data_IF_971725383977
#
_entry.id   IF_971725383977
#
_cell.length_a   1.000
_cell.length_b   1.000
_cell.length_c   1.000
_cell.angle_alpha   90.00
_cell.angle_beta   90.00
_cell.angle_gamma   90.00
#
_symmetry.space_group_name_H-M   'P 1'
#
loop_
_entity.id
_entity.type
_entity.pdbx_description
1 polymer ?
#
# COMPACT_ATOMS: atom_id res chain seq x y z
N UNK A 1 -15.46 3.65 -16.15
CA UNK A 1 -16.45 4.61 -15.24
C UNK A 1 -15.77 3.28 -13.68
N UNK A 2 -16.85 1.96 -14.02
CA UNK A 2 -16.09 0.74 -12.27
C UNK A 2 -15.10 1.05 -11.66
N UNK A 3 -13.69 0.60 -12.80
CA UNK A 3 -12.31 1.19 -11.79
C UNK A 3 -12.54 2.62 -11.26
N UNK A 4 -12.81 3.39 -11.64
CA UNK A 4 -12.12 5.01 -11.19
C UNK A 4 -13.07 4.96 -9.84
N UNK A 5 -14.66 4.23 -10.10
CA UNK A 5 -15.65 4.03 -8.46
C UNK A 5 -14.59 3.53 -7.57
N UNK A 6 -14.01 2.13 -7.75
CA UNK A 6 -13.21 1.34 -6.99
C UNK A 6 -12.28 2.25 -6.54
N UNK A 7 -11.20 2.81 -7.30
CA UNK A 7 -10.22 3.53 -6.60
C UNK A 7 -10.39 4.83 -5.56
N UNK A 8 -11.85 5.21 -5.96
CA UNK A 8 -12.42 6.03 -5.36
C UNK A 8 -12.80 5.78 -3.96
N UNK A 9 -13.58 4.39 -3.89
CA UNK A 9 -14.17 3.37 -3.05
C UNK A 9 -12.75 3.57 -1.76
N UNK A 10 -11.54 3.19 -2.26
CA UNK A 10 -10.49 2.76 -1.59
C UNK A 10 -9.63 4.11 -0.86
N UNK A 11 -10.34 5.09 -1.69
CA UNK A 11 -9.65 6.62 -1.27
C UNK A 11 -10.84 6.87 -0.17
N UNK A 12 -12.24 7.03 -0.42
CA UNK A 12 -12.71 7.18 0.80
C UNK A 12 -13.19 6.49 1.98
N UNK A 13 -12.79 5.21 1.87
CA UNK A 13 -12.82 4.39 3.15
C UNK A 13 -11.31 4.25 3.88
N UNK A 14 -10.53 4.34 3.36
CA UNK A 14 -9.35 4.88 3.66
C UNK A 14 -9.07 6.39 4.64
N UNK A 15 -9.45 7.02 3.55
CA UNK A 15 -9.03 8.78 4.28
C UNK A 15 -10.23 8.38 5.22
N UNK A 16 -11.97 7.94 5.65
CA UNK A 16 -12.67 8.36 6.40
C UNK A 16 -11.83 7.43 7.76
N UNK A 17 -11.45 6.48 7.89
CA UNK A 17 -10.98 5.70 9.03
C UNK A 17 -9.78 6.54 9.59
N UNK A 18 -9.08 7.01 8.86
CA UNK A 18 -7.96 7.99 9.30
C UNK A 18 -8.60 8.70 9.96
N UNK A 19 -8.91 9.53 9.19
CA UNK A 19 -9.43 11.19 9.61
C UNK A 19 -10.41 10.77 11.45
N UNK A 20 -11.50 9.36 11.38
CA UNK A 20 -11.95 9.22 12.20
C UNK A 20 -10.65 8.88 13.66
N UNK A 21 -9.42 7.76 13.02
CA UNK A 21 -9.22 7.68 13.88
C UNK A 21 -8.11 8.57 14.47
N UNK A 22 -7.42 9.36 13.87
CA UNK A 22 -7.05 10.91 13.82
C UNK A 22 -8.13 11.77 15.32
N UNK A 23 -9.28 11.98 14.98
CA UNK A 23 -10.05 12.50 15.57
C UNK A 23 -10.03 12.14 16.79
N UNK A 24 -10.46 10.70 16.91
CA UNK A 24 -10.62 10.19 18.35
C UNK A 24 -9.10 10.23 19.54
N UNK A 25 -8.28 10.14 18.38
CA UNK A 25 -6.43 10.14 19.17
C UNK A 25 -5.92 11.67 19.87
N UNK A 26 -6.97 12.68 18.61
CA UNK A 26 -6.86 14.24 19.47
C UNK A 26 -8.19 14.29 20.36
N UNK A 27 -9.41 13.61 20.87
CA UNK A 27 -10.36 14.05 21.75
C UNK A 27 -9.74 13.27 22.89
N UNK A 28 -9.09 11.94 22.98
CA UNK A 28 -9.16 11.03 23.78
C UNK A 28 -7.31 12.08 25.07
N UNK A 29 -7.74 12.50 26.26
CA UNK A 29 -7.21 13.43 26.87
C UNK A 29 -6.39 12.77 27.69
N UNK A 30 -5.94 11.17 28.00
CA UNK A 30 -5.11 10.50 28.09
C UNK A 30 -4.31 10.40 27.30
N UNK A 31 -3.78 10.28 26.27
CA UNK A 31 -3.06 10.09 25.03
C UNK A 31 -2.65 11.66 24.44
N UNK A 32 -1.32 11.99 24.79
CA UNK A 32 -0.86 13.37 24.66
C UNK A 32 -0.67 12.52 22.97
N UNK A 33 -1.09 13.49 22.28
CA UNK A 33 -1.22 13.56 20.33
C UNK A 33 0.34 13.44 20.31
N UNK A 34 1.21 14.33 20.78
CA UNK A 34 2.52 14.50 20.97
C UNK A 34 3.19 13.90 22.07
N UNK A 35 2.95 13.19 22.55
CA UNK A 35 3.34 12.73 24.14
C UNK A 35 5.00 11.61 23.39
N UNK A 36 4.87 10.58 23.16
CA UNK A 36 6.19 10.05 22.84
C UNK A 36 6.20 10.45 21.06
N UNK A 37 7.82 9.91 20.96
CA UNK A 37 7.94 10.42 19.76
C UNK A 37 7.63 9.55 18.58
N UNK A 38 7.14 8.30 19.00
CA UNK A 38 6.11 7.56 17.84
C UNK A 38 4.95 7.93 17.44
N UNK A 39 4.20 7.99 18.75
CA UNK A 39 2.75 9.14 18.58
C UNK A 39 2.88 10.22 17.58
N UNK A 40 4.23 11.28 18.09
CA UNK A 40 4.33 12.13 17.00
C UNK A 40 4.44 12.01 15.66
N UNK A 41 5.06 10.73 15.44
CA UNK A 41 5.53 10.18 14.39
C UNK A 41 4.05 9.78 13.52
N UNK A 42 3.80 8.71 13.82
CA UNK A 42 2.49 8.13 13.47
C UNK A 42 1.36 9.38 13.33
N UNK A 43 1.10 10.10 14.15
CA UNK A 43 0.33 11.09 13.44
C UNK A 43 0.55 12.12 12.76
N UNK A 44 1.62 12.75 13.01
CA UNK A 44 1.85 13.63 11.83
C UNK A 44 2.25 13.29 10.43
N UNK A 45 2.86 11.76 9.94
CA UNK A 45 2.92 11.02 8.89
C UNK A 45 1.15 11.00 8.35
N UNK A 46 0.65 10.47 9.35
CA UNK A 46 -0.99 10.19 9.19
C UNK A 46 -1.40 11.64 8.23
N UNK A 47 -1.65 12.67 9.20
CA UNK A 47 -1.79 14.16 8.85
C UNK A 47 -1.34 14.43 7.42
N UNK A 48 0.09 14.43 6.73
CA UNK A 48 0.88 15.29 6.26
C UNK A 48 0.29 13.64 4.86
N UNK A 49 0.17 13.04 5.05
CA UNK A 49 -0.34 12.08 3.81
C UNK A 49 -1.60 12.20 3.53
N UNK A 50 -2.33 12.14 4.80
CA UNK A 50 -4.14 12.76 4.57
C UNK A 50 -4.08 14.36 3.52
N UNK A 51 -3.42 15.15 4.08
CA UNK A 51 -3.09 16.56 3.76
C UNK A 51 -3.08 16.13 2.32
N UNK A 52 -2.02 15.77 1.76
CA UNK A 52 -0.98 15.29 0.55
C UNK A 52 -2.07 15.02 -0.81
N UNK A 53 -2.94 13.93 0.02
CA UNK A 53 -4.04 13.06 -0.67
C UNK A 53 -4.99 13.66 -1.30
N UNK A 54 -5.50 14.48 -0.45
CA UNK A 54 -6.60 15.44 -0.73
C UNK A 54 -6.01 16.53 -1.84
N UNK A 55 -4.41 17.10 -1.71
CA UNK A 55 -4.10 18.12 -2.69
C UNK A 55 -3.82 17.41 -3.96
N UNK A 56 -3.41 16.43 -3.63
CA UNK A 56 -3.02 15.23 -4.97
C UNK A 56 -4.55 14.88 -5.82
N UNK A 57 -5.35 14.32 -5.23
CA UNK A 57 -6.63 14.28 -5.55
C UNK A 57 -7.43 15.23 -6.13
N UNK A 58 -7.49 16.88 -5.74
CA UNK A 58 -8.46 17.72 -5.92
C UNK A 58 -7.60 19.47 -7.36
N UNK A 59 -6.11 18.47 -6.98
CA UNK A 59 -5.44 19.89 -7.91
C UNK A 59 -4.74 18.98 -9.09
N UNK A 60 -3.99 18.19 -9.10
CA UNK A 60 -3.38 17.41 -9.74
C UNK A 60 -4.11 16.42 -10.66
N UNK A 61 -5.30 15.79 -9.79
CA UNK A 61 -6.20 14.89 -10.44
C UNK A 61 -7.19 14.68 -10.46
N UNK A 62 -7.74 16.52 -11.05
CA UNK A 62 -9.21 16.66 -11.34
C UNK A 62 -9.59 16.03 -12.57
N UNK A 63 -9.15 15.42 -13.42
CA UNK A 63 -9.41 14.36 -14.88
C UNK A 63 -9.89 13.42 -14.32
N UNK A 64 -9.49 12.32 -12.88
CA UNK A 64 -9.74 11.23 -12.23
C UNK A 64 -11.10 11.94 -11.68
N UNK A 65 -11.05 12.61 -11.31
CA UNK A 65 -12.73 13.19 -10.61
C UNK A 65 -13.56 13.41 -11.75
N UNK A 66 -13.51 13.73 -12.81
CA UNK A 66 -14.43 13.68 -13.91
C UNK A 66 -14.45 13.36 -14.61
N UNK A 67 -13.97 12.11 -14.23
CA UNK A 67 -13.78 10.50 -15.00
C UNK A 67 -14.82 9.66 -14.38
N UNK A 68 -15.02 10.07 -13.25
CA UNK A 68 -16.11 8.97 -12.04
C UNK A 68 -17.47 9.61 -13.04
N UNK A 69 -17.64 11.01 -13.33
CA UNK A 69 -19.18 11.30 -14.06
C UNK A 69 -19.61 10.78 -15.78
N UNK A 70 -17.86 11.16 -16.18
CA UNK A 70 -18.39 11.45 -17.29
C UNK A 70 -17.74 10.17 -18.20
N UNK A 71 -18.16 9.22 -19.21
CA UNK A 71 -17.07 8.58 -19.72
C UNK A 71 -16.13 9.00 -21.24
N UNK A 72 -14.88 9.03 -20.81
CA UNK A 72 -14.34 8.96 -22.18
C UNK A 72 -13.01 10.65 -21.54
N UNK A 73 -13.01 10.43 -20.38
CA UNK A 73 -12.20 11.85 -19.58
C UNK A 73 -10.83 10.52 -19.35
N UNK A 74 -9.38 11.00 -20.20
CA UNK A 74 -8.32 10.85 -20.02
C UNK A 74 -8.02 10.47 -18.29
N UNK A 75 -7.44 9.52 -17.80
CA UNK A 75 -7.20 9.68 -16.06
C UNK A 75 -5.54 9.49 -16.57
N UNK A 76 -4.74 10.53 -16.05
CA UNK A 76 -3.61 10.17 -15.57
C UNK A 76 -3.26 9.06 -14.84
N UNK A 77 -2.70 8.00 -15.10
CA UNK A 77 -2.50 6.41 -14.50
C UNK A 77 -1.30 6.73 -13.00
N UNK A 78 -0.34 7.95 -13.82
CA UNK A 78 0.83 7.58 -13.11
C UNK A 78 0.75 8.42 -11.85
N UNK A 79 -0.23 9.70 -11.89
CA UNK A 79 -0.77 10.85 -11.01
C UNK A 79 -1.71 9.88 -9.63
N UNK A 80 -2.32 9.34 -10.52
CA UNK A 80 -3.01 8.67 -9.70
C UNK A 80 -2.67 7.53 -8.74
N UNK A 81 -1.65 6.75 -9.08
CA UNK A 81 -1.02 5.93 -8.67
C UNK A 81 0.15 6.14 -6.85
N UNK A 82 0.16 7.74 -7.65
CA UNK A 82 1.71 8.14 -6.82
C UNK A 82 0.59 8.38 -5.53
N UNK A 83 -0.57 8.67 -6.01
CA UNK A 83 -1.95 9.35 -4.69
C UNK A 83 -2.22 8.12 -4.18
N UNK A 84 -2.52 6.97 -4.82
CA UNK A 84 -2.86 6.09 -4.05
C UNK A 84 -1.80 5.18 -3.05
N UNK A 85 -0.20 5.82 -3.81
CA UNK A 85 0.92 5.68 -2.47
C UNK A 85 1.04 6.40 -1.32
N UNK A 86 0.58 7.36 -1.84
CA UNK A 86 0.51 8.78 -0.77
C UNK A 86 -0.66 8.46 0.57
N UNK A 87 -1.56 8.04 -0.04
CA UNK A 87 -2.65 7.94 0.65
C UNK A 87 -2.48 6.90 1.75
N UNK A 88 -1.63 4.98 1.04
CA UNK A 88 -1.31 4.39 1.70
C UNK A 88 -0.28 4.43 2.92
N UNK A 89 0.82 5.41 2.60
CA UNK A 89 1.63 6.13 4.02
C UNK A 89 0.57 5.75 5.05
N UNK A 90 -0.38 6.65 5.19
CA UNK A 90 -1.15 6.89 6.50
C UNK A 90 -1.68 5.36 6.61
N UNK A 91 -2.24 4.38 5.93
CA UNK A 91 -2.43 3.03 6.17
C UNK A 91 -1.62 2.15 6.61
N UNK A 92 0.04 2.72 6.58
CA UNK A 92 0.87 1.85 6.93
C UNK A 92 1.39 1.99 8.20
N UNK A 93 0.48 3.00 8.84
CA UNK A 93 1.10 3.51 10.47
C UNK A 93 -0.40 3.55 11.38
N UNK A 94 -0.12 2.39 12.30
CA UNK A 94 -1.12 2.29 13.34
C UNK A 94 -1.39 3.29 14.46
N UNK A 95 -1.96 4.30 14.25
CA UNK A 95 -2.97 4.88 15.31
C UNK A 95 -3.59 4.07 16.24
N UNK A 96 -3.51 4.92 17.76
CA UNK A 96 -4.79 3.77 18.66
C UNK A 96 -5.71 3.67 18.53
N UNK A 97 -6.49 4.44 17.59
CA UNK A 97 -7.83 3.70 17.37
C UNK A 97 -7.77 3.36 15.70
N UNK A 98 -7.11 2.55 15.27
CA UNK A 98 -6.82 2.49 14.18
C UNK A 98 -7.83 1.23 13.64
N UNK A 99 -9.03 1.32 13.09
CA UNK A 99 -9.61 -0.26 12.84
C UNK A 99 -9.41 -1.01 11.47
N UNK A 100 -8.44 -2.31 11.40
CA UNK A 100 -7.42 -2.77 10.47
C UNK A 100 -8.33 -3.57 9.60
N UNK A 101 -9.69 -3.64 9.59
CA UNK A 101 -10.86 -4.32 8.82
C UNK A 101 -11.02 -3.08 7.98
N UNK A 102 -11.47 -2.19 8.23
CA UNK A 102 -12.16 -1.20 7.60
C UNK A 102 -10.86 -1.16 6.65
N UNK A 103 -9.56 -0.95 6.92
CA UNK A 103 -8.26 -0.69 5.97
C UNK A 103 -8.31 -1.84 5.21
N UNK A 104 -8.47 -2.98 5.71
CA UNK A 104 -8.50 -3.84 4.62
C UNK A 104 -9.57 -4.19 3.61
N UNK A 105 -11.07 -3.75 4.00
CA UNK A 105 -11.76 -3.28 3.20
C UNK A 105 -11.51 -2.10 1.94
N UNK A 106 -10.86 -0.73 2.43
CA UNK A 106 -10.55 -0.34 1.34
C UNK A 106 -9.52 -0.97 0.10
N UNK A 107 -8.58 -1.68 0.81
CA UNK A 107 -7.64 -2.25 -0.03
C UNK A 107 -8.06 -3.59 -1.13
N UNK A 108 -9.13 -3.59 -0.18
CA UNK A 108 -9.71 -4.54 -1.24
C UNK A 108 -10.60 -4.49 -2.31
N UNK A 109 -10.84 -2.73 -2.28
CA UNK A 109 -11.30 -1.87 -3.54
C UNK A 109 -10.43 -1.53 -4.25
N UNK A 110 -9.12 -1.38 -3.89
CA UNK A 110 -7.58 -1.32 -5.03
C UNK A 110 -7.45 -2.31 -5.37
N UNK A 111 -7.69 -3.66 -4.68
CA UNK A 111 -7.49 -4.98 -5.78
C UNK A 111 -8.07 -5.42 -6.51
N UNK A 112 -10.01 -5.27 -5.92
CA UNK A 112 -10.76 -5.23 -7.50
C UNK A 112 -10.25 -4.42 -8.98
N UNK A 113 -9.86 -3.17 -8.21
CA UNK A 113 -9.75 -2.22 -9.36
C UNK A 113 -8.72 -2.66 -10.31
N UNK A 114 -7.58 -3.45 -9.88
CA UNK A 114 -6.38 -4.04 -10.36
C UNK A 114 -7.04 -5.35 -11.22
N UNK A 115 -7.98 -6.06 -10.36
CA UNK A 115 -7.71 -7.25 -11.43
C UNK A 115 -8.83 -7.37 -12.38
N UNK A 116 -9.47 -6.30 -12.20
CA UNK A 116 -10.89 -6.12 -13.57
C UNK A 116 -9.88 -5.15 -14.58
N UNK A 117 -9.10 -4.35 -14.10
CA UNK A 117 -7.77 -3.98 -15.33
C UNK A 117 -7.26 -5.12 -15.98
N UNK A 118 -6.46 -6.04 -14.77
CA UNK A 118 -5.91 -6.94 -15.53
C UNK A 118 -6.86 -7.97 -16.38
N UNK A 119 -8.02 -8.43 -15.78
CA UNK A 119 -8.74 -8.54 -17.09
C UNK A 119 -9.03 -8.25 -18.62
N UNK A 120 -9.20 -7.00 -18.01
CA UNK A 120 -9.30 -6.01 -19.68
C UNK A 120 -7.90 -5.91 -20.64
N UNK A 121 -6.60 -6.26 -20.14
CA UNK A 121 -5.10 -6.01 -20.97
C UNK A 121 -5.44 -7.80 -21.08
N UNK A 122 -6.22 -8.60 -20.50
CA UNK A 122 -5.43 -9.83 -20.81
C UNK A 122 -5.54 -10.53 -22.04
N UNK A 123 -6.26 -10.26 -22.84
CA UNK A 123 -6.84 -10.21 -24.84
C UNK A 123 -5.73 -9.59 -25.12
N UNK A 124 -5.51 -8.25 -24.92
CA UNK A 124 -4.11 -8.20 -25.57
C UNK A 124 -2.63 -8.24 -25.21
N UNK A 125 -2.21 -9.28 -24.17
CA UNK A 125 -1.30 -9.47 -23.44
C UNK A 125 -0.67 -10.23 -24.53
N UNK A 126 0.40 -9.91 -24.07
CA UNK A 126 1.95 -11.11 -25.07
C UNK A 126 1.85 -12.40 -24.32
N UNK A 127 1.68 -12.07 -22.82
CA UNK A 127 1.40 -13.58 -21.95
C UNK A 127 0.54 -13.42 -20.93
N UNK A 128 -0.44 -13.89 -21.09
CA UNK A 128 -1.89 -14.07 -19.98
C UNK A 128 -1.38 -14.57 -19.08
N UNK A 129 -0.73 -15.66 -19.02
CA UNK A 129 -0.23 -16.31 -17.80
C UNK A 129 0.58 -15.19 -16.83
N UNK A 130 1.75 -14.94 -17.55
CA UNK A 130 2.45 -14.05 -17.01
C UNK A 130 1.98 -12.78 -16.64
N UNK A 131 0.71 -12.46 -16.96
CA UNK A 131 0.29 -11.31 -16.71
C UNK A 131 -0.69 -11.73 -15.09
N UNK A 132 -1.24 -12.37 -15.47
CA UNK A 132 -2.34 -13.26 -14.21
C UNK A 132 -1.12 -13.39 -13.07
N UNK A 133 0.39 -14.32 -12.89
CA UNK A 133 1.56 -14.09 -12.28
C UNK A 133 1.50 -12.82 -11.52
N UNK A 134 2.08 -11.92 -12.32
CA UNK A 134 2.41 -10.71 -12.10
C UNK A 134 1.32 -10.10 -11.51
N UNK A 135 0.17 -10.20 -11.58
CA UNK A 135 -0.87 -9.74 -10.30
C UNK A 135 -1.21 -10.24 -8.96
N UNK A 136 -1.16 -11.36 -9.51
CA UNK A 136 -1.26 -12.67 -8.24
C UNK A 136 0.03 -12.08 -7.08
N UNK A 137 1.51 -11.66 -8.00
CA UNK A 137 2.64 -11.75 -7.18
C UNK A 137 2.58 -10.20 -6.38
N UNK A 138 1.82 -8.59 -6.92
CA UNK A 138 1.75 -7.68 -6.68
C UNK A 138 0.71 -7.88 -5.72
N UNK A 139 -0.30 -8.09 -5.28
CA UNK A 139 -1.17 -8.70 -4.44
C UNK A 139 -0.39 -9.63 -3.15
N UNK A 140 0.62 -9.79 -3.37
CA UNK A 140 1.60 -10.69 -2.27
C UNK A 140 1.93 -9.54 -1.50
N UNK A 141 2.80 -9.25 -2.30
CA UNK A 141 4.11 -8.45 -2.24
C UNK A 141 3.06 -6.91 -1.52
N UNK A 142 2.29 -6.73 -1.92
CA UNK A 142 0.86 -5.02 -1.40
C UNK A 142 1.18 -5.87 -0.20
N UNK A 143 1.19 -6.82 0.69
CA UNK A 143 0.15 -7.76 2.04
C UNK A 143 1.44 -7.74 2.61
N UNK A 144 2.39 -7.67 2.11
CA UNK A 144 4.10 -8.06 3.26
C UNK A 144 4.44 -6.52 3.42
N UNK A 145 3.72 -5.58 2.78
CA UNK A 145 4.58 -4.03 2.99
C UNK A 145 4.51 -4.13 4.74
N UNK A 146 5.43 -3.52 5.25
CA UNK A 146 5.30 -3.92 7.24
C UNK A 146 4.23 -2.43 7.48
N UNK A 147 3.77 -2.74 8.24
CA UNK A 147 2.87 -1.48 8.56
C UNK A 147 3.34 -1.41 10.33
N UNK A 148 3.62 -0.08 10.57
CA UNK A 148 4.29 0.33 11.66
C UNK A 148 3.68 0.45 12.59
N UNK A 149 3.89 -0.48 13.68
CA UNK A 149 3.31 -0.49 15.13
C UNK A 149 4.01 0.23 16.22
N UNK A 150 3.77 0.16 17.69
CA UNK A 150 4.17 0.65 18.51
C UNK A 150 4.56 -0.29 19.29
N UNK A 151 6.16 -0.69 19.50
CA UNK A 151 7.16 -1.62 19.92
C UNK A 151 7.60 -1.28 21.40
N UNK A 152 7.70 -2.49 22.16
CA UNK A 152 8.70 -1.79 23.22
C UNK A 152 9.88 -2.79 23.36
N UNK A 153 10.79 -3.46 22.52
CA UNK A 153 11.58 -3.69 22.53
C UNK A 153 12.57 -2.88 23.10
N UNK A 154 14.02 -3.25 23.39
CA UNK A 154 14.78 -2.57 23.63
C UNK A 154 15.87 -1.05 22.96
N UNK A 155 15.47 -1.36 22.14
CA UNK A 155 15.92 -0.89 20.84
C UNK A 155 14.63 0.23 20.21
N UNK A 156 13.54 0.27 20.42
CA UNK A 156 12.13 0.55 19.80
C UNK A 156 12.42 1.71 18.94
N UNK A 157 13.36 2.70 19.34
CA UNK A 157 13.17 3.81 18.10
C UNK A 157 13.99 3.36 17.06
N UNK A 158 15.14 2.78 17.14
CA UNK A 158 15.83 2.29 15.48
C UNK A 158 15.06 1.06 15.51
N UNK A 159 14.50 0.43 16.08
CA UNK A 159 13.23 -0.86 15.04
C UNK A 159 12.13 0.39 14.34
N UNK A 160 11.57 1.03 14.72
CA UNK A 160 10.43 2.19 14.55
C UNK A 160 11.02 2.97 12.64
N UNK A 161 11.94 3.22 13.26
CA UNK A 161 12.92 3.80 12.19
C UNK A 161 13.05 2.94 10.74
N UNK A 162 13.27 1.72 11.19
CA UNK A 162 13.85 0.75 9.86
C UNK A 162 12.45 0.68 9.40
N UNK A 163 11.59 0.11 10.35
CA UNK A 163 9.85 -0.33 9.73
C UNK A 163 9.05 0.84 8.62
N UNK A 164 9.51 2.00 9.53
CA UNK A 164 8.98 3.14 8.81
C UNK A 164 9.86 3.50 6.91
N UNK A 165 11.25 3.32 7.11
CA UNK A 165 11.79 3.40 5.71
C UNK A 165 11.68 2.26 4.85
N UNK A 166 11.31 0.89 5.38
CA UNK A 166 11.35 -0.07 4.35
C UNK A 166 9.54 0.18 4.53
N UNK A 167 8.90 0.35 4.58
CA UNK A 167 7.39 0.36 4.38
C UNK A 167 7.32 1.64 3.46
N UNK A 168 8.09 2.66 3.67
CA UNK A 168 7.83 3.69 2.89
C UNK A 168 8.41 3.61 1.21
N UNK A 169 10.00 2.78 0.93
CA UNK A 169 10.02 2.26 0.06
C UNK A 169 9.43 1.19 -0.69
N UNK A 170 8.77 0.32 0.04
CA UNK A 170 7.99 -0.75 -0.33
C UNK A 170 6.46 0.06 -0.62
N UNK A 171 5.88 0.98 0.07
CA UNK A 171 5.02 1.55 -0.62
C UNK A 171 5.02 2.25 -2.03
N UNK A 172 6.24 2.92 -2.35
CA UNK A 172 6.95 3.83 -2.85
C UNK A 172 6.85 2.36 -4.65
N UNK A 173 7.42 1.05 -4.62
CA UNK A 173 7.61 0.25 -5.42
C UNK A 173 5.93 -0.71 -5.88
N UNK A 174 4.74 -0.91 -4.52
CA UNK A 174 3.82 -0.84 -5.23
C UNK A 174 2.81 0.35 -5.76
N UNK A 175 3.45 1.27 -5.59
CA UNK A 175 2.94 2.11 -6.72
C UNK A 175 2.78 2.31 -7.87
N UNK A 176 4.43 1.91 -8.08
CA UNK A 176 4.96 1.97 -9.34
C UNK A 176 4.63 0.46 -10.26
N UNK A 177 4.23 -0.29 -9.45
CA UNK A 177 3.82 -1.69 -10.49
C UNK A 177 2.06 -1.81 -10.30
N UNK A 178 1.85 -0.97 -9.10
CA UNK A 178 0.36 -0.55 -9.68
C UNK A 178 0.26 0.25 -10.84
N UNK A 179 1.00 1.07 -11.06
CA UNK A 179 0.73 2.29 -11.93
C UNK A 179 1.25 1.23 -13.24
N UNK A 180 2.00 0.27 -13.75
CA UNK A 180 2.34 -1.03 -15.03
C UNK A 180 1.05 -1.52 -15.38
N UNK A 181 -0.06 -1.87 -13.95
CA UNK A 181 -1.04 -2.07 -14.09
C UNK A 181 -2.16 -1.61 -14.97
N UNK A 182 -2.15 -0.75 -14.23
CA UNK A 182 -2.91 0.59 -14.70
C UNK A 182 -2.61 0.97 -16.30
N UNK A 183 -1.62 1.09 -16.72
CA UNK A 183 -1.15 1.49 -17.80
C UNK A 183 -1.11 0.44 -18.73
N UNK A 184 -1.47 -0.81 -18.75
CA UNK A 184 -1.34 -2.27 -19.26
C UNK A 184 -0.04 -3.09 -19.46
N UNK A 185 0.89 -2.24 -18.79
CA UNK A 185 2.20 -2.77 -18.92
C UNK A 185 2.76 -3.63 -17.62
N UNK A 186 2.00 -4.72 -17.02
CA UNK A 186 1.78 -5.44 -15.88
C UNK A 186 2.62 -7.09 -16.71
N UNK A 187 2.68 -7.44 -18.04
CA UNK A 187 3.66 -8.94 -17.87
C UNK A 187 4.39 -8.99 -17.40
N UNK A 188 5.31 -8.45 -17.00
CA UNK A 188 6.08 -8.50 -16.00
C UNK A 188 6.39 -7.86 -15.02
N UNK A 189 5.93 -7.96 -13.65
CA UNK A 189 6.59 -6.98 -12.58
C UNK A 189 7.44 -7.93 -11.43
N UNK A 190 7.60 -8.75 -12.00
CA UNK A 190 9.09 -9.45 -10.98
C UNK A 190 10.16 -8.94 -11.21
N UNK A 191 10.33 -7.89 -10.12
CA UNK A 191 11.31 -6.57 -10.47
C UNK A 191 12.65 -7.27 -9.31
N UNK A 192 14.04 -7.66 -9.43
CA UNK A 192 14.87 -7.91 -8.35
C UNK A 192 14.53 -7.27 -7.18
N UNK A 193 15.02 -5.85 -7.05
CA UNK A 193 15.37 -4.80 -6.54
C UNK A 193 14.15 -4.73 -5.40
N UNK A 194 12.59 -4.61 -5.93
CA UNK A 194 11.61 -4.45 -4.69
C UNK A 194 11.40 -5.66 -3.67
N UNK A 195 11.98 -6.80 -4.52
CA UNK A 195 11.88 -8.15 -3.73
C UNK A 195 12.95 -8.09 -2.57
N UNK A 196 14.42 -8.34 -2.95
CA UNK A 196 15.13 -8.02 -2.22
C UNK A 196 14.82 -6.90 -0.86
N UNK A 197 14.75 -5.89 -0.89
CA UNK A 197 14.60 -4.98 -0.23
C UNK A 197 13.07 -5.20 1.08
N UNK A 198 11.85 -6.24 -0.05
CA UNK A 198 11.10 -6.71 0.69
C UNK A 198 11.32 -8.06 2.18
N UNK A 199 12.41 -9.08 1.27
CA UNK A 199 12.69 -10.08 1.98
C UNK A 199 13.88 -9.39 2.59
N UNK A 200 14.48 -8.75 2.70
CA UNK A 200 15.95 -7.87 3.78
C UNK A 200 15.14 -7.29 5.08
N UNK A 201 14.43 -6.21 4.42
CA UNK A 201 13.70 -5.04 5.34
C UNK A 201 13.03 -6.43 6.10
N UNK A 202 11.80 -6.87 5.87
CA UNK A 202 10.63 -8.04 6.77
C UNK A 202 11.50 -9.19 7.71
N UNK A 203 12.61 -9.60 7.23
CA UNK A 203 13.40 -10.47 7.99
C UNK A 203 13.99 -9.69 9.13
N UNK A 204 14.53 -8.50 8.67
CA UNK A 204 15.22 -7.40 9.95
C UNK A 204 14.23 -7.09 11.27
N UNK A 205 13.29 -6.70 10.17
CA UNK A 205 11.79 -6.43 11.27
C UNK A 205 10.99 -7.39 12.10
N UNK A 206 11.21 -8.71 11.36
CA UNK A 206 10.93 -10.03 12.23
C UNK A 206 11.06 -10.73 12.99
N UNK A 207 12.88 -10.76 12.73
CA UNK A 207 14.09 -10.61 13.82
C UNK A 207 13.98 -10.19 15.16
N UNK A 208 13.88 -8.87 14.99
CA UNK A 208 13.98 -7.82 15.87
C UNK A 208 12.55 -7.86 17.04
N UNK A 209 11.44 -8.18 16.07
CA UNK A 209 10.23 -8.30 16.49
C UNK A 209 9.63 -9.54 17.60
N UNK A 210 10.73 -10.72 16.85
CA UNK A 210 10.58 -11.69 17.68
C UNK A 210 10.80 -12.06 18.93
N UNK A 211 11.29 -11.49 19.75
CA UNK A 211 11.26 -11.69 21.59
C UNK A 211 9.38 -11.25 22.03
N UNK A 212 9.30 -10.20 20.79
CA UNK A 212 7.73 -9.66 21.61
C UNK A 212 6.42 -10.79 20.85
N UNK A 213 6.30 -10.42 19.62
CA UNK A 213 5.41 -11.27 18.98
C UNK A 213 5.45 -10.68 17.54
N UNK A 214 5.68 -12.45 16.75
CA UNK A 214 5.48 -12.72 15.40
C UNK A 214 4.21 -12.17 15.05
N UNK A 215 4.65 -10.57 13.70
CA UNK A 215 3.67 -10.79 12.66
C UNK A 215 3.54 -11.93 11.70
N UNK A 216 2.43 -12.65 11.75
CA UNK A 216 2.47 -13.90 11.23
C UNK A 216 1.76 -13.61 9.53
N UNK A 217 1.23 -12.43 9.52
CA UNK A 217 0.49 -12.22 8.43
C UNK A 217 1.76 -11.74 7.32
N UNK A 218 2.51 -10.55 7.45
CA UNK A 218 3.50 -9.84 7.05
C UNK A 218 4.33 -11.30 6.52
N UNK A 219 5.06 -12.69 7.76
CA UNK A 219 5.55 -13.84 7.18
C UNK A 219 4.93 -14.55 6.01
N UNK A 220 3.60 -14.71 6.21
CA UNK A 220 3.29 -15.55 4.88
C UNK A 220 3.32 -14.47 4.11
N UNK A 221 3.11 -13.34 3.69
CA UNK A 221 2.66 -12.73 2.65
C UNK A 221 4.40 -12.60 2.02
N UNK A 222 5.31 -12.39 2.99
CA UNK A 222 6.74 -12.05 2.03
C UNK A 222 6.91 -13.42 1.54
N UNK A 223 6.82 -14.76 2.08
CA UNK A 223 6.91 -15.58 1.81
C UNK A 223 6.16 -16.20 0.47
N UNK A 224 4.99 -15.56 0.45
CA UNK A 224 4.27 -15.84 -0.55
C UNK A 224 4.83 -15.07 -2.06
N UNK A 225 4.94 -13.79 -1.76
CA UNK A 225 5.63 -12.77 -2.39
C UNK A 225 7.11 -13.46 -3.32
N UNK A 226 8.15 -14.20 -2.34
CA UNK A 226 9.10 -14.54 -2.98
C UNK A 226 8.80 -15.75 -3.92
N UNK A 227 8.19 -16.59 -2.91
CA UNK A 227 7.88 -17.80 -4.06
C UNK A 227 7.01 -17.32 -5.61
N UNK A 228 6.10 -16.60 -5.51
CA UNK A 228 5.26 -15.93 -6.63
C UNK A 228 6.60 -15.17 -7.84
N UNK A 229 7.41 -14.56 -7.20
CA UNK A 229 8.78 -13.95 -7.20
C UNK A 229 9.46 -14.65 -8.13
N UNK A 230 9.92 -16.07 -7.70
CA UNK A 230 10.80 -16.88 -8.32
C UNK A 230 9.70 -18.06 -9.50
N UNK A 231 8.98 -18.34 -9.54
CA UNK A 231 8.07 -18.63 -9.98
C UNK A 231 7.87 -17.94 -11.48
N UNK A 232 7.28 -16.43 -11.25
CA UNK A 232 7.36 -15.74 -12.45
C UNK A 232 8.29 -14.91 -13.50
N UNK A 233 9.53 -14.90 -12.70
CA UNK A 233 10.80 -14.62 -12.71
C UNK A 233 11.66 -16.05 -13.79
N UNK A 234 11.60 -17.56 -13.53
CA UNK A 234 11.74 -18.70 -14.16
C UNK A 234 10.39 -18.27 -15.21
N UNK A 235 9.38 -17.98 -15.03
CA UNK A 235 8.17 -17.93 -16.33
C UNK A 235 8.35 -17.22 -17.57
N UNK A 236 8.99 -15.70 -17.10
CA UNK A 236 9.47 -14.68 -17.97
C UNK A 236 10.43 -14.76 -18.52
N UNK A 237 11.63 -16.10 -18.65
CA UNK A 237 12.17 -16.16 -18.84
C UNK A 237 12.39 -17.44 -20.02
N UNK A 238 11.11 -18.03 -20.24
CA UNK A 238 11.12 -19.33 -21.46
C UNK A 238 10.48 -18.81 -22.39
#
# INVERSE_FOLDING_TARGET
MLINWLIMGYFLILFGERIQSLIRSFADKNLSMWGDGFSRYVNGICILSLAASVILLFTINRDFLKALLSDGTQVNAKMICITIGVILVSGMVHTEYTIPGIQFASYGFLIAALVIRTAKNNAMANDNILLWLSLVYLIFFSMAIPVVYKSHIEYAGLFHIIEAVVSLVLVAAFAYMAYRVFNNDAVNLFMLLPIIIAVIGDVVILSLRWKEQVNTFVLIFIIASAVMWLAGFIASRR
#
